data_IF_067571816002
#
_entry.id   IF_067571816002
#
_cell.length_a   1.000
_cell.length_b   1.000
_cell.length_c   1.000
_cell.angle_alpha   90.00
_cell.angle_beta   90.00
_cell.angle_gamma   90.00
#
_symmetry.space_group_name_H-M   'P 1'
#
loop_
_entity.id
_entity.type
_entity.pdbx_description
1 polymer ?
#
# COMPACT_ATOMS: atom_id res chain seq x y z
N UNK A 1 13.30 -2.61 2.17
CA UNK A 1 12.29 -3.11 3.20
C UNK A 1 11.35 -2.76 4.06
N UNK A 2 10.55 -2.67 3.97
CA UNK A 2 9.36 -1.74 5.35
C UNK A 2 8.95 -2.76 5.97
N UNK A 3 9.05 -2.14 7.36
CA UNK A 3 8.66 -2.82 8.36
C UNK A 3 7.63 -2.42 9.47
N UNK A 4 7.20 -1.04 9.19
CA UNK A 4 6.06 -0.29 9.63
C UNK A 4 4.70 -0.71 9.08
N UNK A 5 4.23 -1.64 7.67
CA UNK A 5 3.56 -1.65 7.60
C UNK A 5 2.67 -2.69 8.01
N UNK A 6 0.96 -2.90 8.00
CA UNK A 6 0.52 -3.46 8.72
C UNK A 6 -0.62 -3.99 7.89
N UNK A 7 -1.23 -4.85 8.29
CA UNK A 7 -2.87 -5.13 7.46
C UNK A 7 -3.45 -4.37 7.91
N UNK A 8 -4.63 -3.30 6.95
CA UNK A 8 -5.46 -2.09 7.60
C UNK A 8 -4.77 -1.44 7.39
N UNK A 9 -3.47 -1.01 7.14
CA UNK A 9 -2.55 0.46 6.80
C UNK A 9 -3.50 1.02 5.42
N UNK A 10 -2.96 2.44 5.69
CA UNK A 10 -3.49 2.91 4.05
C UNK A 10 -2.40 3.60 2.90
N UNK A 11 -1.83 3.21 2.14
CA UNK A 11 -0.48 3.71 1.64
C UNK A 11 -0.68 3.99 0.35
N UNK A 12 -0.36 4.64 -0.03
CA UNK A 12 -0.10 5.23 -1.63
C UNK A 12 1.30 4.77 -2.65
N UNK A 13 1.23 4.18 -3.96
CA UNK A 13 2.39 3.75 -4.31
C UNK A 13 2.76 4.92 -5.29
N UNK A 14 3.96 5.71 -4.97
CA UNK A 14 4.96 6.73 -5.17
C UNK A 14 4.59 6.51 -7.02
N UNK A 15 5.13 5.17 -7.44
CA UNK A 15 5.44 4.89 -8.86
C UNK A 15 4.45 5.22 -9.86
N UNK A 16 3.49 4.61 -8.89
CA UNK A 16 2.32 4.71 -9.83
C UNK A 16 0.48 5.27 -8.76
N UNK A 17 0.63 6.83 -8.72
CA UNK A 17 0.24 7.74 -8.15
C UNK A 17 -0.93 7.47 -8.30
N UNK A 18 -1.49 7.30 -9.71
CA UNK A 18 -2.95 7.27 -10.46
C UNK A 18 -3.60 6.32 -10.11
N UNK A 19 -3.05 5.27 -8.99
CA UNK A 19 -3.70 4.23 -8.58
C UNK A 19 -4.67 4.94 -7.70
N UNK A 20 -4.04 6.16 -7.03
CA UNK A 20 -5.21 6.38 -6.19
C UNK A 20 -4.72 5.46 -4.00
N UNK A 21 -5.24 6.06 -3.02
CA UNK A 21 -4.85 5.43 -2.23
C UNK A 21 -5.25 3.64 -1.63
N UNK A 22 -4.31 2.72 -1.34
CA UNK A 22 -4.61 1.44 -0.88
C UNK A 22 -4.94 1.20 0.54
N UNK A 23 -5.48 -0.14 0.55
CA UNK A 23 -5.61 -0.44 1.76
C UNK A 23 -4.77 -1.97 2.16
N UNK A 24 -3.84 -2.22 2.58
CA UNK A 24 -3.18 -3.11 3.04
C UNK A 24 -4.51 -4.39 3.02
N UNK A 25 -4.24 -5.84 2.72
CA UNK A 25 -4.98 -6.62 2.98
C UNK A 25 -3.87 -7.83 3.90
N UNK A 26 -2.86 -8.35 3.11
CA UNK A 26 -2.20 -9.21 3.79
C UNK A 26 -0.30 -8.74 2.82
N UNK A 27 -0.09 -9.04 4.42
CA UNK A 27 1.74 -9.01 4.04
C UNK A 27 2.04 -10.44 4.53
N UNK A 28 2.99 -10.95 2.98
CA UNK A 28 3.64 -12.30 3.18
C UNK A 28 5.27 -11.59 2.64
N UNK A 29 6.06 -12.05 3.63
CA UNK A 29 7.66 -11.74 3.69
C UNK A 29 7.16 -10.24 3.08
N UNK A 30 7.69 -10.41 1.62
CA UNK A 30 8.08 -8.73 1.22
C UNK A 30 7.06 -8.68 0.14
N UNK A 31 6.05 -9.49 0.07
CA UNK A 31 4.88 -9.48 -0.95
C UNK A 31 3.70 -8.55 0.03
N UNK A 32 3.32 -7.65 -0.25
CA UNK A 32 2.08 -6.62 0.54
C UNK A 32 0.82 -7.04 -1.08
N UNK A 33 -0.24 -7.26 -0.20
CA UNK A 33 -1.61 -7.24 -1.08
C UNK A 33 -2.08 -5.79 -1.02
N UNK A 34 -2.20 -5.26 -1.81
CA UNK A 34 -3.37 -3.54 -1.26
C UNK A 34 -4.00 -3.81 -2.82
N UNK A 35 -5.29 -3.09 -1.87
CA UNK A 35 -7.05 -3.10 -2.98
C UNK A 35 -6.66 -1.53 -2.92
N UNK A 36 -6.49 -0.90 -4.13
CA UNK A 36 -6.43 0.05 -4.31
C UNK A 36 -7.62 1.06 -5.20
N UNK A 37 -8.14 2.01 -4.84
CA UNK A 37 -8.94 2.52 -4.85
C UNK A 37 -9.11 2.57 -6.55
N UNK A 38 -7.73 3.23 -7.42
CA UNK A 38 -8.46 3.31 -9.09
C UNK A 38 -8.16 1.77 -9.81
N UNK A 39 -7.62 1.09 -9.05
CA UNK A 39 -6.77 -0.01 -9.62
C UNK A 39 -7.38 -1.37 -9.36
N UNK A 40 -7.79 -1.65 -8.08
CA UNK A 40 -8.49 -2.94 -7.69
C UNK A 40 -6.77 -4.01 -6.49
N UNK A 41 -6.66 -4.59 -6.39
CA UNK A 41 -6.14 -5.49 -5.88
C UNK A 41 -4.93 -5.67 -6.96
N UNK A 42 -3.24 -5.18 -5.79
CA UNK A 42 -2.38 -5.58 -6.37
C UNK A 42 -1.57 -6.06 -5.66
N UNK A 43 -0.60 -7.27 -6.16
CA UNK A 43 0.30 -7.55 -5.19
C UNK A 43 1.81 -6.60 -5.44
N UNK A 44 2.10 -5.74 -4.50
CA UNK A 44 3.73 -5.20 -4.56
C UNK A 44 4.56 -5.77 -3.48
N UNK A 45 5.86 -6.01 -4.58
CA UNK A 45 7.11 -6.53 -3.91
C UNK A 45 7.84 -5.27 -2.99
N UNK A 46 7.69 -5.11 -1.68
CA UNK A 46 8.42 -4.21 -0.91
C UNK A 46 10.06 -4.01 -1.29
N UNK A 47 10.80 -5.35 -1.69
CA UNK A 47 12.12 -5.17 -2.35
C UNK A 47 12.35 -3.49 -3.21
N UNK A 48 11.43 -3.80 -4.20
CA UNK A 48 11.47 -3.24 -5.02
C UNK A 48 10.91 -1.82 -5.12
N UNK A 49 9.97 -1.95 -4.48
CA UNK A 49 9.19 -0.23 -4.22
C UNK A 49 8.49 0.11 -2.63
N UNK A 50 8.60 1.34 -2.37
CA UNK A 50 8.44 1.53 -1.22
C UNK A 50 7.19 2.17 -1.15
N UNK A 51 6.10 1.50 -0.77
CA UNK A 51 4.92 2.55 -0.27
C UNK A 51 4.93 3.55 0.99
N UNK A 52 4.12 4.76 0.29
CA UNK A 52 4.28 5.61 1.59
C UNK A 52 3.02 5.75 2.41
N UNK A 53 3.00 5.39 3.55
CA UNK A 53 2.23 4.66 4.43
C UNK A 53 1.30 6.44 4.75
N UNK A 54 0.17 6.25 4.55
CA UNK A 54 -0.94 7.41 5.00
C UNK A 54 -1.43 7.11 6.39
N UNK A 55 -1.51 8.14 7.25
CA UNK A 55 -1.82 7.92 9.01
C UNK A 55 -3.02 8.71 8.97
N UNK A 56 -3.30 9.77 7.98
CA UNK A 56 -4.51 10.58 8.47
C UNK A 56 -5.36 10.35 7.43
N UNK A 57 -5.61 9.55 6.91
CA UNK A 57 -6.47 9.47 6.15
C UNK A 57 -8.23 9.82 6.12
N UNK A 58 -8.49 9.80 7.43
CA UNK A 58 -9.85 9.76 7.87
C UNK A 58 -10.03 10.82 8.11
N UNK A 59 -9.27 11.69 7.56
CA UNK A 59 -9.26 13.48 8.36
C UNK A 59 -9.85 14.70 7.45
N UNK A 60 -9.97 13.57 6.04
CA UNK A 60 -10.07 14.12 4.76
C UNK A 60 -11.73 13.92 4.17
#
# INVERSE_FOLDING_TARGET
MQYDLEPGNFVLNPAEKSWGIGQIQSIINYKVTVNFENVGKKVINTENIELIKINDRVKY
#
